data_IF_504147384554
#
_entry.id   IF_504147384554
#
_cell.length_a   1.000
_cell.length_b   1.000
_cell.length_c   1.000
_cell.angle_alpha   90.00
_cell.angle_beta   90.00
_cell.angle_gamma   90.00
#
_symmetry.space_group_name_H-M   'P 1'
#
loop_
_entity.id
_entity.type
_entity.pdbx_description
1 polymer ?
#
# COMPACT_ATOMS: atom_id res chain seq x y z
N UNK A 1 4.81 16.97 -3.34
CA UNK A 1 5.98 15.36 -3.30
C UNK A 1 4.56 13.79 -3.72
N UNK A 2 3.59 14.39 -2.70
CA UNK A 2 2.71 13.40 -2.17
C UNK A 2 2.20 12.87 -3.71
N UNK A 3 1.45 14.02 -4.16
CA UNK A 3 0.46 13.93 -5.29
C UNK A 3 1.43 13.18 -6.65
N UNK A 4 2.54 13.29 -6.27
CA UNK A 4 3.29 12.55 -8.25
C UNK A 4 3.48 11.53 -7.61
N UNK A 5 3.63 10.84 -6.20
CA UNK A 5 4.04 9.63 -5.37
C UNK A 5 2.01 8.66 -5.63
N UNK A 6 1.16 9.28 -5.23
CA UNK A 6 0.05 8.95 -5.10
C UNK A 6 -0.33 8.34 -6.83
N UNK A 7 0.09 9.19 -7.83
CA UNK A 7 -0.41 8.89 -9.31
C UNK A 7 0.94 8.17 -9.99
N UNK A 8 1.78 7.77 -9.22
CA UNK A 8 2.76 6.87 -9.91
C UNK A 8 2.39 5.62 -10.51
N UNK A 9 3.10 5.74 -11.29
CA UNK A 9 2.39 3.91 -11.91
C UNK A 9 2.78 2.89 -11.55
N UNK A 10 2.85 1.55 -11.29
CA UNK A 10 2.72 0.14 -10.75
C UNK A 10 4.40 -0.03 -11.18
N UNK A 11 4.68 0.40 -12.74
CA UNK A 11 6.07 -0.19 -13.18
C UNK A 11 7.29 1.09 -12.85
N UNK A 12 6.49 2.63 -12.67
CA UNK A 12 7.55 3.93 -12.13
C UNK A 12 7.88 3.72 -10.71
N UNK A 13 6.82 3.31 -9.84
CA UNK A 13 7.40 2.48 -8.44
C UNK A 13 8.32 1.07 -8.46
N UNK A 14 7.98 0.42 -8.86
CA UNK A 14 8.83 -0.74 -9.24
C UNK A 14 10.79 -0.12 -9.79
N UNK A 15 10.48 0.28 -10.70
CA UNK A 15 11.98 0.90 -11.51
C UNK A 15 12.51 2.02 -10.56
N UNK A 16 11.67 2.90 -9.48
CA UNK A 16 12.64 3.78 -8.70
C UNK A 16 12.98 3.24 -7.48
N UNK A 17 12.46 1.91 -6.84
CA UNK A 17 12.67 1.17 -6.16
C UNK A 17 13.84 0.37 -6.20
N UNK A 18 14.15 -0.35 -7.49
CA UNK A 18 15.60 -0.94 -7.82
C UNK A 18 16.44 -0.24 -7.91
N UNK A 19 16.34 0.84 -8.19
CA UNK A 19 17.27 2.57 -8.15
C UNK A 19 17.50 3.14 -7.31
N UNK A 20 16.92 2.54 -5.65
CA UNK A 20 16.87 3.24 -4.93
C UNK A 20 16.56 4.56 -4.62
N UNK A 21 15.86 4.81 -5.54
CA UNK A 21 15.54 6.28 -5.68
C UNK A 21 14.01 6.55 -4.93
N UNK A 22 13.34 5.42 -4.59
CA UNK A 22 12.55 5.97 -3.61
C UNK A 22 12.28 4.10 -2.96
N UNK A 23 11.84 4.81 -1.72
CA UNK A 23 11.86 3.25 -0.20
C UNK A 23 9.62 2.96 -0.71
N UNK A 24 9.79 1.53 -0.54
CA UNK A 24 8.23 1.30 -0.07
C UNK A 24 7.76 1.57 1.17
N UNK A 25 8.41 2.15 1.91
CA UNK A 25 8.23 2.56 3.24
C UNK A 25 7.88 3.57 3.33
N UNK A 26 8.56 4.80 2.41
CA UNK A 26 8.28 6.67 1.82
C UNK A 26 6.59 6.34 1.24
N UNK A 27 6.70 5.35 0.50
CA UNK A 27 5.13 5.24 -0.58
C UNK A 27 3.84 5.09 0.26
N UNK A 28 4.26 3.74 0.83
CA UNK A 28 3.50 3.71 2.24
C UNK A 28 3.02 4.61 2.97
N UNK A 29 3.45 5.50 3.64
CA UNK A 29 3.58 6.72 4.66
C UNK A 29 2.73 7.61 4.14
N UNK A 30 3.28 7.73 2.61
CA UNK A 30 2.89 9.30 1.62
C UNK A 30 1.29 8.71 1.36
N UNK A 31 0.91 7.47 1.20
CA UNK A 31 -0.63 6.81 0.77
C UNK A 31 -1.27 6.71 2.19
N UNK A 32 -0.95 6.40 3.01
CA UNK A 32 -1.37 6.29 4.29
C UNK A 32 -1.97 8.20 4.85
N UNK A 33 -0.84 9.43 4.81
CA UNK A 33 -1.33 10.15 4.98
C UNK A 33 -2.62 11.07 4.01
N UNK A 34 -2.47 10.41 2.56
CA UNK A 34 -3.12 10.72 1.88
C UNK A 34 -4.58 10.12 1.95
N UNK A 35 -4.59 8.78 2.57
CA UNK A 35 -5.80 8.22 2.65
C UNK A 35 -6.70 8.98 4.05
N UNK A 36 -5.96 9.65 5.13
CA UNK A 36 -6.21 10.36 6.12
C UNK A 36 -7.25 11.35 5.61
N UNK A 37 -6.23 11.95 5.09
CA UNK A 37 -6.77 13.42 4.41
C UNK A 37 -8.31 13.27 3.28
N UNK A 38 -8.24 12.31 2.62
CA UNK A 38 -9.35 12.50 1.84
C UNK A 38 -10.44 11.25 1.81
N UNK A 39 -9.66 10.42 2.88
CA UNK A 39 -10.77 9.29 2.99
C UNK A 39 -12.16 9.80 4.23
N UNK A 40 -12.56 10.64 4.65
CA UNK A 40 -13.66 11.50 5.26
C UNK A 40 -14.58 11.90 4.54
N UNK A 41 -14.18 12.17 3.12
CA UNK A 41 -15.23 12.65 2.23
C UNK A 41 -15.39 12.02 0.84
N UNK A 42 -14.46 10.56 0.69
CA UNK A 42 -14.57 9.62 -0.56
C UNK A 42 -15.11 8.43 0.63
N UNK A 43 -15.04 8.33 1.85
CA UNK A 43 -15.74 6.57 2.20
C UNK A 43 -15.32 5.63 1.33
N UNK A 44 -13.86 5.34 0.91
CA UNK A 44 -13.04 4.14 -0.17
C UNK A 44 -12.46 2.93 0.81
N UNK A 45 -12.41 3.42 1.59
CA UNK A 45 -12.19 2.18 3.03
C UNK A 45 -12.58 2.06 3.72
N UNK A 46 -12.91 0.31 4.19
CA UNK A 46 -13.79 -0.17 4.91
C UNK A 46 -12.75 -0.35 6.26
N UNK A 47 -11.73 -0.93 6.25
CA UNK A 47 -10.73 -1.76 7.02
C UNK A 47 -9.53 -1.29 6.76
N UNK A 48 -9.24 0.10 7.37
CA UNK A 48 -7.50 0.50 7.02
C UNK A 48 -6.78 -0.88 7.76
N UNK A 49 -5.34 -0.86 7.71
CA UNK A 49 -4.46 -1.59 8.15
C UNK A 49 -3.12 -0.83 7.74
N UNK A 50 -3.12 -0.27 8.88
CA UNK A 50 -1.26 0.91 8.58
C UNK A 50 -0.09 0.42 9.08
N UNK A 51 -0.84 -0.35 10.25
CA UNK A 51 0.85 -1.13 10.67
C UNK A 51 1.11 -2.35 10.11
N UNK A 52 0.24 -3.22 9.24
CA UNK A 52 0.36 -3.82 8.53
C UNK A 52 1.06 -3.83 7.42
N UNK A 53 0.50 -2.73 6.98
CA UNK A 53 1.14 -2.05 5.20
C UNK A 53 2.31 -1.30 5.65
N UNK A 54 2.72 -1.19 6.74
CA UNK A 54 4.45 -0.57 6.81
C UNK A 54 4.71 -1.13 7.42
N UNK A 55 4.68 -2.39 7.63
CA UNK A 55 5.38 -3.58 8.09
C UNK A 55 5.70 -4.17 6.58
N UNK A 56 4.99 -4.63 5.77
CA UNK A 56 4.98 -5.01 4.75
C UNK A 56 5.90 -4.57 3.73
N UNK A 57 6.01 -3.10 3.98
CA UNK A 57 6.36 -2.47 3.12
C UNK A 57 8.08 -2.16 3.82
N UNK A 58 8.34 -2.30 5.01
CA UNK A 58 9.61 -2.79 5.66
C UNK A 58 10.44 -4.07 4.95
N UNK A 59 9.64 -4.76 4.93
CA UNK A 59 10.11 -6.34 4.91
C UNK A 59 10.28 -6.37 3.28
N UNK A 60 9.88 -5.30 2.10
CA UNK A 60 9.85 -5.40 0.98
C UNK A 60 11.19 -4.58 0.56
N UNK A 61 11.91 -3.65 1.43
CA UNK A 61 12.53 -2.52 1.21
C UNK A 61 13.97 -3.49 1.95
N UNK A 62 13.79 -4.79 2.39
CA UNK A 62 14.96 -5.37 2.66
C UNK A 62 14.53 -6.63 1.82
N UNK A 63 14.04 -7.01 0.82
CA UNK A 63 14.36 -7.91 0.44
C UNK A 63 14.87 -7.16 -1.24
N UNK A 64 14.32 -5.87 -1.65
CA UNK A 64 15.12 -5.10 -2.28
C UNK A 64 16.27 -4.83 -2.28
N UNK A 65 16.84 -4.54 -0.85
CA UNK A 65 18.01 -4.31 -0.58
C UNK A 65 19.28 -5.66 -0.87
N UNK A 66 18.57 -6.85 -0.71
CA UNK A 66 19.12 -8.01 -0.75
C UNK A 66 18.95 -8.77 -2.57
N UNK A 67 18.80 -7.88 -3.47
CA UNK A 67 17.87 -8.02 -4.45
C UNK A 67 17.14 -9.04 -5.04
N UNK A 68 16.12 -8.97 -4.47
CA UNK A 68 14.89 -9.26 -4.60
C UNK A 68 14.12 -8.89 -6.11
N UNK A 69 13.73 -9.98 -7.07
CA UNK A 69 13.54 -9.40 -8.27
C UNK A 69 12.12 -9.42 -8.35
N UNK A 70 11.02 -9.63 -7.38
CA UNK A 70 9.69 -10.61 -7.41
C UNK A 70 8.74 -8.81 -8.23
N UNK A 71 8.08 -9.09 -8.92
CA UNK A 71 7.67 -8.12 -9.98
C UNK A 71 6.96 -7.00 -8.96
N UNK A 72 6.26 -7.10 -8.12
CA UNK A 72 5.18 -6.81 -7.61
C UNK A 72 5.85 -6.33 -6.09
N UNK A 73 7.13 -6.79 -5.88
CA UNK A 73 7.66 -6.21 -4.59
C UNK A 73 7.61 -5.09 -3.96
N UNK A 74 7.12 -4.56 -2.84
CA UNK A 74 6.88 -3.44 -2.14
C UNK A 74 5.55 -2.82 -2.93
N UNK A 75 5.02 -2.45 -4.02
CA UNK A 75 3.67 -2.22 -4.07
C UNK A 75 2.69 -2.61 -3.42
N UNK A 76 1.96 -0.76 -3.33
CA UNK A 76 1.01 -0.92 -2.57
C UNK A 76 -0.35 -1.69 -2.94
N UNK A 77 -1.36 -1.88 -2.37
CA UNK A 77 -2.42 -2.83 -3.16
C UNK A 77 -3.87 -2.13 -2.01
N UNK A 78 -4.61 -1.92 -2.63
CA UNK A 78 -6.06 -1.33 -1.83
C UNK A 78 -6.62 -2.83 -1.97
N UNK A 79 -7.51 -3.54 -1.29
CA UNK A 79 -8.11 -4.74 -1.73
C UNK A 79 -9.85 -4.81 -1.63
N UNK A 80 -10.59 -5.08 -2.70
CA UNK A 80 -12.58 -5.32 -2.24
C UNK A 80 -12.61 -6.25 -1.37
N UNK A 81 -13.42 -5.12 -0.35
CA UNK A 81 -13.81 -6.12 0.92
C UNK A 81 -14.95 -7.22 1.05
N UNK A 82 -15.46 -7.62 -0.71
CA UNK A 82 -15.83 -8.76 -0.66
C UNK A 82 -14.87 -9.90 -0.96
N UNK A 83 -13.83 -9.85 -0.33
CA UNK A 83 -12.89 -11.32 -0.42
C UNK A 83 -12.12 -11.80 0.56
N UNK A 84 -12.33 -12.73 0.89
CA UNK A 84 -11.65 -13.14 2.24
C UNK A 84 -10.13 -12.95 2.50
N UNK A 85 -9.76 -12.04 3.30
CA UNK A 85 -8.35 -11.54 3.63
C UNK A 85 -8.16 -12.32 5.21
N UNK A 86 -6.78 -12.97 4.90
CA UNK A 86 -6.92 -13.55 6.23
C UNK A 86 -6.26 -13.01 6.98
N UNK A 87 -7.18 -12.99 8.41
CA UNK A 87 -6.88 -12.42 9.59
C UNK A 87 -7.05 -10.33 9.51
N UNK A 88 -7.66 -10.14 8.56
CA UNK A 88 -8.21 -9.17 8.34
C UNK A 88 -9.90 -8.43 8.47
N UNK A 89 -10.61 -7.74 8.85
CA UNK A 89 -11.75 -7.76 8.68
C UNK A 89 -12.42 -7.73 7.35
N UNK A 90 -13.42 -8.76 7.14
CA UNK A 90 -14.11 -8.73 5.78
C UNK A 90 -15.59 -8.42 5.48
N UNK A 91 -15.97 -6.96 5.41
CA UNK A 91 -17.63 -7.80 5.58
C UNK A 91 -18.47 -7.31 4.97
N UNK A 92 -18.01 -7.73 3.26
CA UNK A 92 -19.11 -7.77 1.99
C UNK A 92 -19.75 -6.50 1.67
N UNK A 93 -19.36 -5.80 2.68
CA UNK A 93 -20.52 -4.36 2.48
C UNK A 93 -21.36 -4.47 3.31
N UNK A 94 -21.56 -5.39 4.09
CA UNK A 94 -23.16 -5.64 4.83
C UNK A 94 -22.80 -5.10 6.55
N UNK A 95 -23.48 -4.97 6.76
CA UNK A 95 -23.18 -4.56 8.58
C UNK A 95 -23.70 -5.54 9.12
N UNK A 96 -24.01 -6.75 8.84
CA UNK A 96 -24.20 -7.90 9.84
C UNK A 96 -22.65 -8.38 10.25
N UNK A 97 -21.71 -8.13 10.07
CA UNK A 97 -20.20 -8.75 9.47
C UNK A 97 -19.53 -8.12 10.99
#
# INVERSE_FOLDING_TARGET
MSDAIAYATIRELGARYRKRELSPVEVARALLARIEKLDPALHAFVTLTPDRALADARAAEDALRRGDERPLLGIPVGHKDIYLTKGIRTTGGSALF
#
